data_IF_690168978297
#
_entry.id   IF_690168978297
#
_cell.length_a   1.000
_cell.length_b   1.000
_cell.length_c   1.000
_cell.angle_alpha   90.00
_cell.angle_beta   90.00
_cell.angle_gamma   90.00
#
_symmetry.space_group_name_H-M   'P 1'
#
loop_
_entity.id
_entity.type
_entity.pdbx_description
1 polymer ?
#
# COMPACT_ATOMS: atom_id res chain seq x y z
N UNK A 1 43.05 -34.74 -25.20
CA UNK A 1 41.85 -34.51 -23.95
C UNK A 1 41.57 -33.60 -22.99
N UNK A 2 41.55 -32.35 -23.70
CA UNK A 2 40.21 -32.08 -24.07
C UNK A 2 39.85 -31.30 -22.72
N UNK A 3 39.61 -29.87 -23.46
CA UNK A 3 38.91 -29.13 -22.97
C UNK A 3 37.85 -28.83 -21.53
N UNK A 4 37.28 -28.52 -20.23
CA UNK A 4 37.01 -28.57 -19.73
C UNK A 4 36.14 -27.23 -19.78
N UNK A 5 34.92 -26.23 -20.41
CA UNK A 5 34.91 -25.00 -20.16
C UNK A 5 34.16 -24.18 -19.57
N UNK A 6 34.66 -23.39 -19.30
CA UNK A 6 34.10 -21.84 -17.79
C UNK A 6 32.51 -21.92 -17.96
N UNK A 7 31.72 -22.53 -17.16
CA UNK A 7 30.26 -21.80 -17.41
C UNK A 7 30.29 -20.64 -16.77
N UNK A 8 30.29 -19.79 -17.27
CA UNK A 8 29.87 -18.45 -16.76
C UNK A 8 28.01 -18.50 -16.44
N UNK A 9 27.65 -18.36 -15.34
CA UNK A 9 26.49 -18.40 -15.12
C UNK A 9 26.00 -16.10 -15.13
N UNK A 10 25.40 -16.23 -16.57
CA UNK A 10 24.62 -15.01 -16.37
C UNK A 10 23.77 -14.66 -15.59
N UNK A 11 23.87 -13.20 -14.63
CA UNK A 11 22.85 -12.78 -14.06
C UNK A 11 21.53 -12.47 -15.34
N UNK A 12 20.21 -12.94 -14.91
CA UNK A 12 19.13 -12.50 -15.35
C UNK A 12 18.76 -11.00 -15.26
N UNK A 13 18.98 -10.61 -15.95
CA UNK A 13 18.10 -8.94 -15.80
C UNK A 13 16.81 -9.32 -15.45
N UNK A 14 16.04 -8.90 -14.40
CA UNK A 14 14.88 -8.40 -14.14
C UNK A 14 14.14 -7.42 -14.42
N UNK A 15 13.19 -6.98 -15.49
CA UNK A 15 12.90 -6.22 -16.40
C UNK A 15 12.40 -5.24 -15.07
N UNK A 16 12.75 -4.11 -14.92
CA UNK A 16 11.73 -3.15 -14.41
C UNK A 16 10.98 -2.56 -15.05
N UNK A 17 9.38 -2.54 -14.62
CA UNK A 17 8.38 -1.94 -15.01
C UNK A 17 8.36 -0.54 -15.10
N UNK A 18 8.34 0.13 -16.42
CA UNK A 18 8.17 1.45 -16.80
C UNK A 18 7.22 2.10 -16.24
N UNK A 19 7.58 2.94 -15.50
CA UNK A 19 6.60 4.11 -14.65
C UNK A 19 5.70 4.54 -15.78
N UNK A 20 4.50 4.89 -15.93
CA UNK A 20 4.13 6.10 -16.99
C UNK A 20 3.87 7.52 -16.61
N UNK A 21 4.79 8.16 -17.56
CA UNK A 21 4.94 9.17 -17.61
C UNK A 21 3.42 10.10 -17.20
N UNK A 22 3.49 11.05 -16.20
CA UNK A 22 2.11 11.93 -15.87
C UNK A 22 2.12 13.09 -17.20
N UNK A 23 1.03 12.91 -18.00
CA UNK A 23 0.11 13.75 -18.69
C UNK A 23 -0.01 15.25 -18.16
N UNK A 24 0.07 15.87 -18.10
CA UNK A 24 -0.32 17.43 -17.69
C UNK A 24 -1.07 18.10 -18.83
N UNK A 25 -2.10 18.82 -18.35
CA UNK A 25 -2.60 19.47 -18.96
C UNK A 25 -3.02 20.74 -19.23
N UNK A 26 -3.42 21.12 -20.13
CA UNK A 26 -2.95 22.84 -20.65
C UNK A 26 -2.75 23.59 -19.60
N UNK A 27 -2.94 23.65 -18.32
CA UNK A 27 -3.07 24.57 -17.33
C UNK A 27 -1.77 24.32 -16.32
N UNK A 28 -1.41 23.15 -16.96
CA UNK A 28 0.00 22.84 -15.47
C UNK A 28 -0.46 22.40 -14.23
N UNK A 29 -2.00 22.11 -14.66
CA UNK A 29 -2.44 21.14 -13.00
C UNK A 29 -2.49 19.54 -13.91
N UNK A 30 -2.09 18.72 -13.26
CA UNK A 30 -2.01 17.53 -13.19
C UNK A 30 -3.37 17.00 -12.22
N UNK A 31 -4.34 16.23 -12.83
CA UNK A 31 -4.96 15.45 -12.31
C UNK A 31 -4.51 14.18 -11.74
N UNK A 32 -3.98 14.63 -10.34
CA UNK A 32 -3.08 14.24 -9.28
C UNK A 32 -3.95 12.70 -8.96
N UNK A 33 -3.38 11.75 -9.72
CA UNK A 33 -4.14 10.38 -8.76
C UNK A 33 -3.72 10.77 -7.65
N UNK A 34 -4.38 10.81 -6.42
CA UNK A 34 -3.80 10.73 -5.41
C UNK A 34 -4.57 9.22 -4.72
N UNK A 35 -3.14 8.52 -4.43
CA UNK A 35 -3.84 7.07 -3.96
C UNK A 35 -4.78 7.08 -3.50
N UNK A 36 -5.42 6.22 -3.13
CA UNK A 36 -6.54 5.52 -2.06
C UNK A 36 -5.38 5.18 -0.55
N UNK A 37 -6.52 5.24 0.68
CA UNK A 37 -5.74 5.13 1.64
C UNK A 37 -5.17 3.65 2.00
N UNK A 38 -5.14 2.79 0.96
CA UNK A 38 -4.81 1.35 1.17
C UNK A 38 -4.23 0.98 0.01
N UNK A 39 -4.19 1.88 -1.00
CA UNK A 39 -3.12 1.44 -2.13
C UNK A 39 -2.12 0.92 -1.96
N UNK A 40 -1.59 -0.21 -2.85
CA UNK A 40 0.02 -0.34 -2.30
C UNK A 40 1.06 0.56 -3.36
N UNK A 41 1.84 0.54 -3.41
CA UNK A 41 2.87 -0.08 -1.60
C UNK A 41 2.27 0.93 -0.33
N UNK A 42 2.14 0.47 0.54
CA UNK A 42 1.65 1.10 1.71
C UNK A 42 3.10 2.03 2.19
N UNK A 43 3.04 3.07 3.06
CA UNK A 43 4.35 3.53 3.47
C UNK A 43 4.21 3.45 5.32
N UNK A 44 3.18 3.35 5.43
CA UNK A 44 2.19 3.17 7.14
C UNK A 44 1.98 2.25 7.48
N UNK A 45 1.90 1.68 8.71
CA UNK A 45 1.37 0.79 9.40
C UNK A 45 -0.25 0.90 9.29
N UNK A 46 -1.28 0.40 8.61
CA UNK A 46 -2.92 0.86 8.96
C UNK A 46 -3.35 0.62 10.14
N UNK A 47 -3.21 -0.22 11.12
CA UNK A 47 -3.18 -0.27 12.33
C UNK A 47 -2.28 0.47 13.74
N UNK A 48 -1.20 0.82 13.07
CA UNK A 48 -0.38 1.76 14.22
C UNK A 48 -0.29 3.20 13.57
N UNK A 49 -0.17 3.33 12.77
CA UNK A 49 0.25 4.38 12.00
C UNK A 49 2.00 4.90 11.71
N UNK A 50 2.81 3.44 12.44
CA UNK A 50 4.24 3.75 12.18
C UNK A 50 4.63 3.96 11.06
N UNK A 51 5.49 4.30 10.42
CA UNK A 51 6.33 4.10 8.80
C UNK A 51 6.40 2.56 9.05
N UNK A 52 6.50 1.85 7.64
CA UNK A 52 6.50 0.45 7.87
C UNK A 52 8.30 0.33 8.06
N UNK A 53 9.11 0.62 7.68
CA UNK A 53 10.66 0.41 7.91
C UNK A 53 11.14 0.64 9.43
N UNK A 54 10.03 1.20 10.60
CA UNK A 54 10.66 1.45 11.56
C UNK A 54 9.19 0.56 12.57
N UNK A 55 8.32 0.01 11.71
CA UNK A 55 7.74 -0.74 12.75
C UNK A 55 8.03 -2.09 12.97
N UNK A 56 7.97 -2.33 14.07
CA UNK A 56 8.03 -3.67 14.95
C UNK A 56 7.33 -4.30 14.36
N UNK A 57 7.00 -5.96 14.28
CA UNK A 57 5.69 -7.26 14.00
C UNK A 57 5.02 -6.98 14.81
N UNK A 58 5.12 -7.03 16.29
CA UNK A 58 5.11 -7.23 17.69
C UNK A 58 3.70 -5.37 17.58
N UNK A 59 4.01 -4.79 17.19
CA UNK A 59 3.37 -3.90 16.93
C UNK A 59 1.97 -3.66 16.88
N UNK A 60 1.47 -4.69 15.51
CA UNK A 60 0.58 -4.69 15.05
C UNK A 60 -0.71 -5.75 16.11
N UNK A 61 -1.65 -5.05 16.82
CA UNK A 61 -2.32 -5.62 17.39
C UNK A 61 -3.08 -7.33 17.31
N UNK A 62 -3.16 -8.19 18.09
CA UNK A 62 -3.89 -9.25 17.97
C UNK A 62 -5.10 -9.00 16.93
N UNK A 63 -6.09 -8.30 17.04
CA UNK A 63 -7.42 -8.18 16.38
C UNK A 63 -7.38 -8.01 15.80
N UNK A 64 -6.24 -6.94 14.81
CA UNK A 64 -6.24 -6.53 13.83
C UNK A 64 -5.33 -7.75 12.66
N UNK A 65 -4.81 -8.32 13.53
CA UNK A 65 -4.28 -9.65 12.41
C UNK A 65 -5.17 -10.92 12.45
N UNK A 66 -6.20 -11.25 13.33
CA UNK A 66 -6.92 -12.06 13.48
C UNK A 66 -8.50 -11.11 12.31
N UNK A 67 -8.02 -10.04 11.58
CA UNK A 67 -8.91 -9.09 11.23
C UNK A 67 -10.39 -8.94 11.20
N UNK A 68 -10.39 -8.89 12.75
CA UNK A 68 -11.59 -8.23 13.78
C UNK A 68 -11.61 -6.83 13.89
N UNK A 69 -10.43 -6.21 12.99
CA UNK A 69 -10.63 -4.40 13.54
C UNK A 69 -10.40 -3.66 11.93
N UNK A 70 -10.71 -3.03 11.82
CA UNK A 70 -10.74 -1.45 10.84
C UNK A 70 -9.36 -0.91 10.82
N UNK A 71 -8.97 -0.38 9.75
CA UNK A 71 -7.74 -0.30 9.47
C UNK A 71 -7.75 1.35 10.19
N UNK A 72 -7.42 1.98 10.91
CA UNK A 72 -7.25 3.31 11.74
C UNK A 72 -6.54 4.53 11.36
N UNK A 73 -5.26 3.96 10.49
CA UNK A 73 -4.67 4.83 10.01
C UNK A 73 -4.69 4.60 8.26
N UNK A 74 -4.28 5.91 7.58
CA UNK A 74 -3.85 5.86 6.49
C UNK A 74 -2.26 5.31 6.20
N UNK A 75 -2.68 4.63 4.99
CA UNK A 75 -1.21 3.73 4.38
C UNK A 75 -0.21 4.90 4.05
N UNK A 76 -0.92 5.88 3.45
CA UNK A 76 -0.16 7.05 2.42
C UNK A 76 0.43 7.65 3.16
N UNK A 77 0.14 8.24 4.11
CA UNK A 77 0.78 9.61 4.91
C UNK A 77 0.28 9.24 6.65
N UNK A 78 0.50 8.41 7.33
CA UNK A 78 0.29 7.86 8.14
C UNK A 78 -1.10 8.13 9.62
N UNK A 79 -1.75 9.36 8.59
CA UNK A 79 -3.17 10.30 10.04
C UNK A 79 -3.98 9.29 10.08
N UNK A 80 -4.69 8.93 11.28
CA UNK A 80 -5.48 8.78 12.28
C UNK A 80 -6.67 8.85 11.01
N UNK A 81 -7.49 7.96 10.86
CA UNK A 81 -8.88 7.83 10.15
C UNK A 81 -9.77 7.95 10.94
N UNK A 82 -11.17 8.67 9.59
CA UNK A 82 -11.90 8.86 10.60
C UNK A 82 -13.20 7.19 10.43
N UNK A 83 -13.36 6.46 11.19
CA UNK A 83 -13.71 5.40 10.82
C UNK A 83 -15.19 4.71 11.57
N UNK A 84 -16.22 4.80 10.33
CA UNK A 84 -17.36 3.98 11.14
C UNK A 84 -17.37 2.74 10.90
N UNK A 85 -18.39 1.89 11.46
CA UNK A 85 -18.46 0.30 11.89
C UNK A 85 -19.88 0.35 11.92
N UNK A 86 -20.39 -0.59 10.87
CA UNK A 86 -21.75 -0.96 10.37
C UNK A 86 -21.68 -2.16 11.09
N UNK A 87 -23.20 -2.89 10.86
CA UNK A 87 -23.41 -4.47 11.12
C UNK A 87 -22.90 -5.26 9.99
N UNK A 88 -22.65 -4.55 8.57
CA UNK A 88 -22.64 -5.52 7.20
C UNK A 88 -21.14 -4.77 6.92
N UNK A 89 -20.14 -4.01 8.03
CA UNK A 89 -19.09 -3.45 7.20
C UNK A 89 -18.77 -2.35 7.92
N UNK A 90 -17.53 -1.94 7.45
CA UNK A 90 -16.88 -0.27 7.92
C UNK A 90 -16.43 0.47 6.47
N UNK A 91 -16.94 1.25 7.08
CA UNK A 91 -15.31 2.55 5.97
C UNK A 91 -14.55 3.53 7.29
N UNK A 92 -13.70 3.86 6.23
CA UNK A 92 -12.77 4.43 7.05
C UNK A 92 -12.06 5.54 5.95
N UNK A 93 -12.30 6.84 6.46
CA UNK A 93 -12.29 8.11 5.71
C UNK A 93 -10.36 8.84 6.36
N UNK A 94 -9.90 8.99 5.32
CA UNK A 94 -8.35 9.88 5.31
C UNK A 94 -9.09 11.36 5.12
N UNK A 95 -8.53 11.92 5.29
CA UNK A 95 -8.87 13.85 4.78
C UNK A 95 -7.84 14.47 3.95
N UNK A 96 -6.78 13.57 3.43
CA UNK A 96 -5.87 13.65 2.13
C UNK A 96 -6.19 12.65 1.23
N UNK A 97 -6.32 10.97 1.61
CA UNK A 97 -6.34 10.07 0.74
C UNK A 97 -7.54 9.60 0.59
N UNK A 98 -8.59 10.22 0.68
CA UNK A 98 -10.24 9.83 0.56
C UNK A 98 -10.33 8.62 1.13
N UNK A 99 -11.31 8.20 1.06
CA UNK A 99 -12.20 6.53 1.53
C UNK A 99 -11.88 5.32 0.90
N UNK A 100 -12.01 4.10 2.04
CA UNK A 100 -12.00 2.83 1.76
C UNK A 100 -13.14 2.62 2.37
N UNK A 101 -13.65 0.95 2.21
CA UNK A 101 -14.67 0.78 2.27
C UNK A 101 -14.48 -1.23 2.51
N UNK A 102 -14.97 -1.61 3.57
CA UNK A 102 -14.90 -3.06 3.85
C UNK A 102 -15.25 -3.84 2.25
N UNK A 103 -15.55 -3.72 1.59
CA UNK A 103 -16.38 -4.35 0.42
C UNK A 103 -15.85 -4.30 -0.57
N UNK A 104 -14.80 -3.14 -0.52
CA UNK A 104 -13.67 -2.72 -2.05
C UNK A 104 -12.60 -3.83 -1.43
N UNK A 105 -12.21 -4.43 0.23
CA UNK A 105 -11.12 -5.17 0.67
C UNK A 105 -11.79 -7.06 0.07
N UNK A 106 -13.02 -6.86 0.46
CA UNK A 106 -13.74 -8.29 -0.02
C UNK A 106 -13.67 -8.83 -1.10
N UNK A 107 -13.52 -8.05 -2.01
CA UNK A 107 -13.81 -8.43 -4.09
C UNK A 107 -12.56 -9.29 -4.38
N UNK A 108 -11.55 -9.94 -3.65
CA UNK A 108 -10.18 -10.18 -3.85
C UNK A 108 -10.82 -11.79 -4.37
#
# INVERSE_FOLDING_TARGET
MSDDPRVSDEPSVERTPMTPTPTVDACGRSAVDIPGPLDQPCRFGVYTGIALDLQSPDAVPQAARLGLEPPRFCGQCGRRMVVQVRPDGWDARCSRHGVVDSSELGRR
#
